data_IF_551312808919
#
_entry.id   IF_551312808919
#
_cell.length_a   1.000
_cell.length_b   1.000
_cell.length_c   1.000
_cell.angle_alpha   90.00
_cell.angle_beta   90.00
_cell.angle_gamma   90.00
#
_symmetry.space_group_name_H-M   'P 1'
#
loop_
_entity.id
_entity.type
_entity.pdbx_description
1 polymer ?
#
# COMPACT_ATOMS: atom_id res chain seq x y z
N UNK A 1 -19.08 -5.59 12.28
CA UNK A 1 -20.06 -6.39 12.88
C UNK A 1 -19.81 -7.15 13.77
N UNK A 2 -18.30 -8.01 14.13
CA UNK A 2 -18.16 -8.60 15.02
C UNK A 2 -17.99 -7.63 16.41
N UNK A 3 -17.48 -7.22 16.22
CA UNK A 3 -16.78 -5.45 17.11
C UNK A 3 -18.76 -5.26 17.26
N UNK A 4 -19.55 -4.91 16.69
CA UNK A 4 -20.83 -4.46 16.72
C UNK A 4 -21.47 -5.35 18.28
N UNK A 5 -21.63 -7.03 16.97
CA UNK A 5 -22.28 -8.04 18.23
C UNK A 5 -21.71 -7.75 19.50
N UNK A 6 -20.30 -7.92 19.58
CA UNK A 6 -19.24 -8.25 20.68
C UNK A 6 -20.05 -6.93 22.12
N UNK A 7 -20.28 -5.32 21.22
CA UNK A 7 -20.94 -4.33 22.23
C UNK A 7 -21.96 -4.48 22.54
N UNK A 8 -22.96 -5.14 21.82
CA UNK A 8 -24.53 -5.42 22.14
C UNK A 8 -24.51 -6.57 22.85
N UNK A 9 -23.66 -7.73 23.32
CA UNK A 9 -23.32 -8.42 23.90
C UNK A 9 -23.53 -8.06 25.27
N UNK A 10 -22.40 -7.29 25.12
CA UNK A 10 -21.84 -6.56 26.45
C UNK A 10 -22.58 -5.42 27.12
N UNK A 11 -23.44 -5.13 26.32
CA UNK A 11 -24.22 -3.91 26.87
C UNK A 11 -23.50 -2.77 26.72
N UNK A 12 -22.37 -2.40 25.69
CA UNK A 12 -22.08 -0.87 25.72
C UNK A 12 -22.49 -0.50 24.50
N UNK A 13 -22.72 0.82 24.93
CA UNK A 13 -23.00 2.22 24.10
C UNK A 13 -21.83 2.70 23.91
N UNK A 14 -21.41 2.16 22.25
CA UNK A 14 -20.56 2.86 21.35
C UNK A 14 -20.99 4.15 20.83
N UNK A 15 -21.85 4.45 20.73
CA UNK A 15 -22.54 6.10 20.06
C UNK A 15 -21.71 6.44 21.15
N UNK A 16 -22.37 6.71 22.51
CA UNK A 16 -22.37 7.52 23.88
C UNK A 16 -20.48 7.28 24.13
N UNK A 17 -19.78 6.27 23.58
CA UNK A 17 -18.87 6.08 24.39
C UNK A 17 -17.84 7.36 23.45
N UNK A 18 -18.51 7.44 21.83
CA UNK A 18 -17.54 7.91 20.62
C UNK A 18 -17.65 9.31 21.41
N UNK A 19 -18.99 9.88 21.90
CA UNK A 19 -19.27 11.34 21.85
C UNK A 19 -18.62 12.00 23.26
N UNK A 20 -18.23 10.96 24.43
CA UNK A 20 -17.71 11.24 25.54
C UNK A 20 -16.21 10.85 25.46
N UNK A 21 -15.56 10.58 23.95
CA UNK A 21 -14.29 10.30 24.14
C UNK A 21 -13.78 11.03 22.76
N UNK A 22 -15.00 11.62 21.90
CA UNK A 22 -14.02 12.30 21.28
C UNK A 22 -12.71 12.87 20.90
N UNK A 23 -12.17 13.73 21.36
CA UNK A 23 -11.59 14.12 21.28
C UNK A 23 -10.21 13.16 21.60
N UNK A 24 -10.10 12.58 22.45
CA UNK A 24 -8.92 11.36 22.52
C UNK A 24 -9.14 10.73 21.62
N UNK A 25 -9.80 10.03 20.72
CA UNK A 25 -10.50 9.47 19.67
C UNK A 25 -9.90 9.85 18.33
N UNK A 26 -10.11 11.39 18.31
CA UNK A 26 -9.56 12.20 17.06
C UNK A 26 -7.92 12.48 17.29
N UNK A 27 -7.34 12.79 18.42
CA UNK A 27 -5.72 12.75 18.72
C UNK A 27 -4.82 11.42 18.25
N UNK A 28 -5.44 10.73 18.94
CA UNK A 28 -5.34 9.29 18.52
C UNK A 28 -5.12 8.80 16.78
N UNK A 29 -6.41 8.82 16.17
CA UNK A 29 -6.31 8.97 14.90
C UNK A 29 -5.57 10.14 13.50
N UNK A 30 -5.65 11.16 14.69
CA UNK A 30 -5.05 12.39 13.97
C UNK A 30 -4.00 13.43 14.70
N UNK A 31 -2.58 12.77 14.98
CA UNK A 31 -2.09 13.11 15.97
C UNK A 31 -1.88 14.61 15.19
N UNK A 32 -1.29 15.56 16.16
CA UNK A 32 -0.91 16.53 15.71
C UNK A 32 0.06 16.11 14.94
N UNK A 33 0.56 17.32 13.98
CA UNK A 33 1.96 16.65 12.67
C UNK A 33 3.06 16.69 13.74
N UNK A 34 3.80 15.88 14.35
CA UNK A 34 5.07 15.88 14.67
C UNK A 34 5.62 16.62 13.79
N UNK A 35 6.10 18.15 13.59
CA UNK A 35 7.13 18.80 12.84
C UNK A 35 8.59 17.59 13.07
N UNK A 36 9.17 17.38 12.71
CA UNK A 36 10.64 17.10 12.60
C UNK A 36 10.84 15.81 13.37
N UNK A 37 10.53 14.96 13.13
CA UNK A 37 11.78 13.56 13.64
C UNK A 37 12.44 13.02 12.47
N UNK A 38 11.76 12.85 11.32
CA UNK A 38 12.21 12.11 9.89
C UNK A 38 13.71 12.96 10.23
N UNK A 39 14.67 13.34 10.67
CA UNK A 39 16.12 13.61 10.32
C UNK A 39 16.59 12.56 8.93
N UNK A 40 16.56 13.13 7.49
CA UNK A 40 16.78 12.36 6.22
C UNK A 40 17.78 11.99 6.84
N UNK A 41 17.88 10.28 6.79
CA UNK A 41 19.31 9.75 6.48
C UNK A 41 19.97 10.26 5.72
N UNK A 42 21.24 10.12 5.56
CA UNK A 42 22.14 11.00 4.84
C UNK A 42 22.67 10.55 3.30
N UNK A 43 20.96 9.75 2.74
CA UNK A 43 21.30 9.23 1.52
C UNK A 43 20.05 8.58 0.64
N UNK A 44 19.56 10.38 0.70
CA UNK A 44 18.43 10.47 0.10
C UNK A 44 18.94 10.23 -1.41
N UNK A 45 18.51 9.47 -2.74
CA UNK A 45 19.47 9.34 -3.74
C UNK A 45 18.71 10.82 -4.41
N UNK A 46 20.26 11.89 -4.67
CA UNK A 46 20.39 12.84 -5.21
C UNK A 46 18.58 13.08 -6.02
N UNK A 47 18.36 14.62 -6.22
CA UNK A 47 16.92 14.89 -6.72
C UNK A 47 17.13 14.44 -8.12
N UNK A 48 18.30 14.87 -8.80
CA UNK A 48 19.14 14.68 -10.14
C UNK A 48 19.07 12.69 -10.40
N UNK A 49 19.45 12.03 -9.33
CA UNK A 49 18.97 10.30 -9.73
C UNK A 49 17.42 10.07 -10.13
N UNK A 50 16.60 10.41 -8.72
CA UNK A 50 15.25 10.49 -8.90
C UNK A 50 14.39 10.82 -10.59
N UNK A 51 15.08 11.84 -10.83
CA UNK A 51 14.69 12.69 -12.31
C UNK A 51 14.97 12.06 -13.45
N UNK A 52 16.62 11.24 -13.48
CA UNK A 52 16.79 10.32 -14.17
C UNK A 52 16.24 9.34 -14.41
N UNK A 53 16.07 8.35 -13.81
CA UNK A 53 15.02 6.85 -13.15
C UNK A 53 13.57 7.51 -13.66
N UNK A 54 12.98 8.64 -13.52
CA UNK A 54 11.68 8.86 -13.86
C UNK A 54 12.03 9.29 -16.00
N UNK A 55 12.63 9.72 -15.82
CA UNK A 55 12.87 9.86 -17.28
C UNK A 55 13.25 8.40 -18.03
N UNK A 56 13.87 7.51 -17.69
CA UNK A 56 14.36 6.28 -18.06
C UNK A 56 13.10 6.09 -18.06
N UNK A 57 12.16 5.13 -17.27
CA UNK A 57 11.52 4.68 -17.06
C UNK A 57 10.35 4.79 -17.78
N UNK A 58 9.78 6.66 -17.88
CA UNK A 58 9.01 7.14 -18.70
C UNK A 58 9.04 6.39 -20.35
N UNK A 59 10.26 6.35 -20.83
CA UNK A 59 10.54 5.96 -22.06
C UNK A 59 10.36 4.23 -21.98
N UNK A 60 10.57 3.60 -21.22
CA UNK A 60 10.30 2.39 -21.04
C UNK A 60 8.74 1.95 -20.64
N UNK A 61 8.09 2.44 -20.01
CA UNK A 61 6.48 2.37 -19.96
C UNK A 61 6.07 2.95 -21.30
N UNK A 62 6.55 4.28 -22.40
CA UNK A 62 5.98 4.85 -23.63
C UNK A 62 6.08 3.24 -24.52
N UNK A 63 7.26 2.51 -24.47
CA UNK A 63 7.91 0.97 -25.35
C UNK A 63 6.59 0.06 -24.58
N UNK A 64 5.91 -0.20 -23.42
CA UNK A 64 5.27 -1.10 -23.21
C UNK A 64 3.81 -0.71 -23.43
N UNK A 65 3.49 0.76 -22.99
CA UNK A 65 1.85 1.25 -23.98
C UNK A 65 1.92 1.12 -25.71
N UNK A 66 2.57 0.79 -25.85
CA UNK A 66 2.88 0.83 -27.82
C UNK A 66 2.00 -0.57 -28.13
N UNK A 67 2.63 -1.47 -27.58
CA UNK A 67 2.60 -3.03 -27.23
C UNK A 67 0.90 -3.39 -26.53
N UNK A 68 0.62 -2.36 -25.39
CA UNK A 68 -0.46 -2.61 -24.44
C UNK A 68 -1.45 -1.90 -24.77
N UNK A 69 -1.16 -0.86 -25.20
CA UNK A 69 -3.05 0.32 -25.36
C UNK A 69 -4.13 -0.65 -26.08
N UNK A 70 -5.38 -0.31 -25.28
CA UNK A 70 -6.68 -0.78 -26.06
C UNK A 70 -6.83 -0.40 -27.21
N UNK A 71 -6.17 0.78 -27.88
CA UNK A 71 -6.34 1.17 -29.40
C UNK A 71 -5.59 0.30 -30.57
N UNK A 72 -4.61 -0.10 -29.70
CA UNK A 72 -3.82 -1.17 -30.78
C UNK A 72 -3.54 -2.55 -30.53
N UNK A 73 -4.35 -2.87 -29.74
CA UNK A 73 -5.03 -4.45 -29.41
C UNK A 73 -5.80 -4.93 -30.64
N UNK A 74 -4.91 -6.21 -31.21
CA UNK A 74 -5.75 -6.93 -32.41
C UNK A 74 -7.43 -7.40 -32.05
N UNK A 75 -7.88 -6.96 -33.08
CA UNK A 75 -9.42 -7.75 -33.47
C UNK A 75 -9.30 -8.97 -33.35
N UNK A 76 -8.20 -9.57 -33.27
CA UNK A 76 -8.20 -11.17 -33.36
C UNK A 76 -8.58 -11.55 -32.39
N UNK A 77 -7.76 -10.78 -31.02
CA UNK A 77 -7.47 -11.38 -29.38
C UNK A 77 -9.29 -11.66 -29.13
N UNK A 78 -9.26 -12.69 -28.19
CA UNK A 78 -10.63 -12.65 -26.95
C UNK A 78 -10.64 -11.82 -26.17
N UNK A 79 -11.84 -11.51 -26.08
CA UNK A 79 -12.40 -10.62 -24.71
C UNK A 79 -11.75 -10.58 -23.41
N UNK A 80 -11.14 -11.79 -23.00
CA UNK A 80 -10.46 -11.97 -21.99
C UNK A 80 -8.81 -11.87 -22.19
N UNK A 81 -8.38 -12.19 -23.55
CA UNK A 81 -6.82 -11.74 -23.91
C UNK A 81 -6.99 -9.95 -23.97
N UNK A 82 -7.89 -9.55 -24.48
CA UNK A 82 -8.43 -8.02 -24.14
C UNK A 82 -7.70 -7.57 -22.78
N UNK A 83 -8.77 -8.05 -21.97
CA UNK A 83 -9.05 -7.57 -20.41
C UNK A 83 -7.80 -7.62 -19.74
N UNK A 84 -7.32 -8.70 -20.07
CA UNK A 84 -5.81 -8.78 -19.31
C UNK A 84 -4.85 -7.69 -19.82
N UNK A 85 -4.87 -7.44 -21.16
CA UNK A 85 -3.84 -6.80 -22.15
C UNK A 85 -4.22 -5.08 -21.16
N UNK A 86 -5.63 -4.44 -21.58
CA UNK A 86 -6.11 -3.67 -20.81
C UNK A 86 -5.18 -3.09 -19.08
N UNK A 87 -5.68 -4.66 -18.31
CA UNK A 87 -5.21 -4.89 -16.95
C UNK A 87 -3.76 -4.37 -16.43
N UNK A 88 -2.77 -4.90 -17.33
CA UNK A 88 -1.75 -4.94 -17.62
C UNK A 88 -0.96 -3.64 -17.84
N UNK A 89 -1.89 -2.78 -18.98
CA UNK A 89 -1.73 -1.25 -19.21
C UNK A 89 -1.67 -0.26 -18.02
N UNK A 90 -2.84 -0.62 -17.47
CA UNK A 90 -3.16 0.16 -16.06
C UNK A 90 -2.23 -0.11 -14.89
N UNK A 91 -1.74 -1.50 -14.57
CA UNK A 91 -0.97 -1.73 -13.62
C UNK A 91 0.74 -1.23 -14.29
N UNK A 92 1.14 -0.99 -15.61
CA UNK A 92 1.93 -0.31 -15.98
C UNK A 92 2.07 1.29 -15.47
N UNK A 93 0.49 1.92 -15.97
CA UNK A 93 0.58 3.37 -16.08
C UNK A 93 0.82 3.80 -14.05
N UNK A 94 -0.04 3.05 -13.27
CA UNK A 94 0.30 3.04 -11.82
C UNK A 94 1.78 3.21 -11.38
N UNK A 95 2.15 2.00 -11.83
CA UNK A 95 3.67 1.51 -11.67
C UNK A 95 4.23 2.75 -11.78
N UNK A 96 4.52 3.62 -12.95
CA UNK A 96 4.92 4.48 -13.45
C UNK A 96 5.11 5.95 -12.47
N UNK A 97 3.35 5.90 -11.97
CA UNK A 97 3.35 7.07 -11.58
C UNK A 97 3.12 7.18 -9.61
N UNK A 98 3.45 5.55 -9.53
CA UNK A 98 4.32 5.58 -7.92
C UNK A 98 5.26 4.81 -7.76
N UNK A 99 6.11 5.15 -8.96
CA UNK A 99 7.88 4.96 -8.90
C UNK A 99 8.23 3.52 -8.81
N UNK A 100 7.21 3.02 -9.20
CA UNK A 100 7.21 0.93 -8.76
C UNK A 100 7.94 0.56 -9.98
N UNK A 101 9.33 0.99 -10.55
CA UNK A 101 10.17 0.67 -11.61
C UNK A 101 9.45 -0.72 -11.84
N UNK A 102 10.03 -1.59 -10.40
CA UNK A 102 10.41 -3.34 -10.69
C UNK A 102 9.13 -4.11 -11.88
N UNK A 103 7.71 -3.00 -11.54
CA UNK A 103 6.92 -3.53 -11.99
C UNK A 103 7.04 -3.51 -13.78
N UNK A 104 7.43 -2.29 -14.46
CA UNK A 104 7.87 -2.19 -15.65
C UNK A 104 8.76 -2.88 -16.26
N UNK A 105 10.24 -3.13 -15.27
CA UNK A 105 10.89 -4.05 -15.59
C UNK A 105 10.11 -5.60 -16.22
N UNK A 106 9.73 -6.25 -14.98
CA UNK A 106 9.18 -7.04 -15.33
C UNK A 106 8.13 -7.53 -16.49
N UNK A 107 6.84 -6.12 -17.03
CA UNK A 107 6.30 -6.51 -17.51
C UNK A 107 7.42 -6.24 -19.15
N UNK A 108 8.35 -5.48 -18.69
CA UNK A 108 9.00 -5.40 -20.68
C UNK A 108 9.74 -7.00 -20.45
N UNK A 109 10.10 -7.61 -19.50
CA UNK A 109 10.68 -8.82 -19.65
C UNK A 109 9.41 -9.75 -20.53
N UNK A 110 8.47 -9.76 -20.22
CA UNK A 110 7.03 -10.29 -20.47
C UNK A 110 7.18 -10.66 -22.02
N UNK A 111 6.96 -8.86 -22.43
CA UNK A 111 6.23 -8.13 -23.66
C UNK A 111 7.57 -8.45 -24.67
N UNK A 112 9.07 -8.92 -24.04
CA UNK A 112 10.68 -8.76 -24.77
C UNK A 112 10.76 -7.52 -25.41
N UNK A 113 10.75 -6.39 -24.56
CA UNK A 113 10.78 -4.81 -24.58
C UNK A 113 12.29 -4.79 -24.00
N UNK A 114 13.18 -4.30 -24.86
CA UNK A 114 14.51 -3.85 -23.88
C UNK A 114 14.81 -3.34 -23.59
N UNK A 115 14.78 -3.72 -22.07
CA UNK A 115 15.64 -2.98 -20.84
C UNK A 115 16.31 -1.94 -20.70
N UNK A 116 16.57 -1.15 -19.85
CA UNK A 116 17.49 -0.22 -19.86
C UNK A 116 18.67 -1.13 -18.91
N UNK A 117 19.95 -0.01 -19.15
CA UNK A 117 21.18 -0.80 -18.41
C UNK A 117 21.53 -0.38 -17.09
N UNK A 118 21.11 0.41 -16.49
CA UNK A 118 21.50 1.55 -15.65
C UNK A 118 21.42 0.53 -14.12
N UNK A 119 21.75 -1.07 -14.17
CA UNK A 119 21.44 -2.17 -13.58
C UNK A 119 21.81 -1.45 -11.91
N UNK A 120 23.39 -0.69 -11.66
CA UNK A 120 22.93 -0.15 -10.21
C UNK A 120 22.31 0.55 -9.90
N UNK A 121 21.85 1.78 -10.75
CA UNK A 121 21.16 3.00 -9.92
C UNK A 121 19.71 1.82 -9.56
N UNK A 122 18.86 1.13 -10.76
CA UNK A 122 17.83 -0.07 -10.28
C UNK A 122 17.76 -0.65 -9.24
N UNK A 123 19.47 -1.23 -8.95
CA UNK A 123 19.00 -2.20 -8.07
C UNK A 123 19.40 -1.23 -6.53
N UNK A 124 19.55 0.10 -6.67
CA UNK A 124 19.85 0.98 -5.07
C UNK A 124 18.29 0.96 -5.29
N UNK A 125 17.23 1.49 -6.04
CA UNK A 125 15.70 1.90 -6.18
C UNK A 125 15.08 0.26 -5.69
N UNK A 126 15.32 -0.32 -5.98
CA UNK A 126 14.48 -1.49 -6.09
C UNK A 126 14.42 -1.94 -4.61
N UNK A 127 16.33 -1.66 -3.88
CA UNK A 127 16.22 -2.02 -2.32
C UNK A 127 15.80 -1.18 -1.64
N UNK A 128 15.40 0.28 -1.71
CA UNK A 128 14.57 1.23 -1.10
C UNK A 128 13.42 0.99 -0.95
N UNK A 129 12.66 0.88 -2.62
CA UNK A 129 11.11 0.54 -2.47
C UNK A 129 11.47 -1.21 -1.73
N UNK A 130 11.85 -1.80 -1.61
CA UNK A 130 11.73 -3.11 -0.88
C UNK A 130 11.93 -2.76 0.62
N UNK A 131 12.27 -1.96 1.14
CA UNK A 131 13.08 -0.98 2.54
C UNK A 131 11.34 -0.84 3.04
N UNK A 132 10.51 0.00 1.94
CA UNK A 132 9.43 1.30 1.94
C UNK A 132 8.67 -0.12 2.53
N UNK A 133 8.70 -1.13 1.67
CA UNK A 133 7.05 -2.26 1.38
C UNK A 133 7.32 -2.96 2.66
N UNK A 134 8.60 -3.47 3.28
CA UNK A 134 8.72 -4.14 4.57
C UNK A 134 8.33 -2.94 5.57
N UNK A 135 8.50 -2.05 5.64
CA UNK A 135 7.65 -0.84 6.48
C UNK A 135 6.15 -0.53 6.40
N UNK A 136 6.19 -0.92 5.37
CA UNK A 136 4.35 -0.48 5.15
C UNK A 136 3.54 -2.27 5.68
N UNK A 137 4.17 -3.04 5.27
CA UNK A 137 3.75 -4.63 5.91
C UNK A 137 3.96 -4.30 7.49
N UNK A 138 4.96 -3.75 7.86
CA UNK A 138 4.86 -4.13 9.51
C UNK A 138 4.38 -2.83 10.31
N UNK A 139 3.93 -2.27 9.35
CA UNK A 139 3.07 -1.07 9.81
C UNK A 139 1.33 -1.87 9.95
N UNK A 140 1.33 -2.35 8.88
CA UNK A 140 0.02 -2.84 9.11
C UNK A 140 -0.17 -4.07 10.03
N UNK A 141 0.75 -4.86 10.11
CA UNK A 141 1.20 -5.51 10.67
C UNK A 141 0.57 -5.39 12.75
N UNK A 142 0.91 -4.19 12.71
CA UNK A 142 0.21 -3.71 14.39
C UNK A 142 -0.48 -2.96 14.37
N UNK A 143 -1.36 -3.59 13.02
CA UNK A 143 -3.22 -2.73 13.29
C UNK A 143 -4.02 -3.92 13.88
N UNK A 144 -5.33 -3.37 14.56
CA UNK A 144 -6.33 -4.37 15.42
C UNK A 144 -6.99 -5.22 14.56
N UNK A 145 -6.85 -4.82 13.19
CA UNK A 145 -7.40 -5.35 11.87
C UNK A 145 -7.03 -6.64 11.71
N UNK A 146 -5.21 -6.58 11.71
CA UNK A 146 -4.49 -8.01 10.81
C UNK A 146 -4.31 -8.51 12.59
N UNK A 147 -4.38 -8.06 13.34
CA UNK A 147 -4.63 -8.82 15.08
C UNK A 147 -5.50 -10.04 14.64
N UNK A 148 -6.98 -9.10 14.38
CA UNK A 148 -8.41 -9.43 14.24
C UNK A 148 -8.01 -11.00 13.45
N UNK A 149 -7.68 -10.91 12.07
CA UNK A 149 -7.78 -11.64 10.92
C UNK A 149 -6.70 -13.20 11.78
N UNK A 150 -5.70 -12.70 12.31
CA UNK A 150 -5.02 -13.74 12.54
C UNK A 150 -5.40 -14.90 14.07
N UNK A 151 -6.70 -14.02 14.91
CA UNK A 151 -7.32 -14.63 15.97
C UNK A 151 -7.75 -15.60 15.30
N UNK A 152 -7.48 -17.27 16.05
CA UNK A 152 -8.20 -18.53 15.34
C UNK A 152 -9.26 -19.04 16.56
N UNK A 153 -10.00 -18.28 17.38
CA UNK A 153 -10.69 -18.81 17.85
C UNK A 153 -11.52 -17.23 18.16
N UNK A 154 -12.84 -17.46 18.54
CA UNK A 154 -14.03 -16.74 19.37
C UNK A 154 -13.50 -15.43 20.51
N UNK A 155 -13.07 -16.36 21.48
CA UNK A 155 -12.07 -16.35 22.50
C UNK A 155 -11.10 -15.12 22.32
N UNK A 156 -10.07 -15.10 21.63
CA UNK A 156 -9.06 -14.02 21.31
C UNK A 156 -9.49 -12.95 20.78
N UNK A 157 -10.87 -13.50 19.69
CA UNK A 157 -11.19 -12.70 19.25
C UNK A 157 -11.73 -11.81 20.04
N UNK A 158 -12.62 -11.81 21.45
CA UNK A 158 -13.39 -11.20 22.33
C UNK A 158 -12.25 -10.24 23.26
N UNK A 159 -10.88 -10.90 23.41
CA UNK A 159 -9.84 -10.72 24.16
C UNK A 159 -9.66 -9.52 23.41
N UNK A 160 -9.10 -9.24 21.86
CA UNK A 160 -8.26 -8.70 21.16
C UNK A 160 -9.62 -7.26 21.23
N UNK A 161 -10.90 -7.20 21.45
CA UNK A 161 -11.90 -6.70 21.09
C UNK A 161 -11.81 -5.38 22.54
N UNK A 162 -12.02 -6.62 23.61
CA UNK A 162 -11.44 -5.52 24.81
C UNK A 162 -10.56 -4.73 25.19
N UNK A 163 -9.31 -5.42 24.54
CA UNK A 163 -8.52 -4.54 24.37
C UNK A 163 -8.14 -3.34 23.23
N UNK A 164 -8.86 -3.55 22.11
CA UNK A 164 -9.23 -2.33 21.39
C UNK A 164 -10.29 -1.20 22.21
N UNK A 165 -11.03 -1.39 22.85
CA UNK A 165 -11.91 -1.01 23.55
C UNK A 165 -11.26 -0.15 24.81
N UNK A 166 -10.63 -0.88 25.44
CA UNK A 166 -9.67 -0.18 26.48
C UNK A 166 -8.64 0.85 25.69
N UNK A 167 -7.85 0.27 24.71
CA UNK A 167 -7.10 1.26 24.33
C UNK A 167 -8.39 2.56 23.92
N UNK A 168 -9.27 2.74 22.99
CA UNK A 168 -10.32 3.88 22.21
C UNK A 168 -10.45 4.85 23.78
N UNK A 169 -11.18 3.62 24.85
CA UNK A 169 -12.13 4.48 25.43
C UNK A 169 -11.61 4.33 27.26
N UNK A 170 -10.15 4.14 27.10
CA UNK A 170 -9.93 3.88 28.28
C UNK A 170 -10.71 2.96 29.47
N UNK A 171 -11.45 1.97 28.93
CA UNK A 171 -12.45 1.42 30.03
C UNK A 171 -12.21 -0.20 30.04
N UNK A 172 -12.57 -0.68 31.03
CA UNK A 172 -12.12 -1.93 31.34
C UNK A 172 -13.52 -3.23 30.86
N UNK A 173 -13.52 -3.36 29.68
CA UNK A 173 -15.01 -5.07 29.66
C UNK A 173 -15.01 -6.12 29.95
#
# INVERSE_FOLDING_TARGET
QYYEEFCAKHEIDIDNLNKENYSHINELFNPPAEKDLLQPSDEEPADLDRTEMKNIFSKLFKAIAMKLHPDKLSSSLTNEERDDMINMFNKAKEALDEERYFILLDLASKFKIKTPKNYKQQVRWMKKEAETMQTEIDTKKTTYSYEFSECENDEQKDDLVRKFIKHLFNIDV
#
